data_IF_356966515130
#
_entry.id   IF_356966515130
#
_cell.length_a   1.000
_cell.length_b   1.000
_cell.length_c   1.000
_cell.angle_alpha   90.00
_cell.angle_beta   90.00
_cell.angle_gamma   90.00
#
_symmetry.space_group_name_H-M   'P 1'
#
loop_
_entity.id
_entity.type
_entity.pdbx_description
1 polymer ?
#
# COMPACT_ATOMS: atom_id res chain seq x y z
N UNK A 1 -28.15 24.71 -0.93
CA UNK A 1 -27.11 25.19 -0.55
C UNK A 1 -25.86 24.82 -0.26
N UNK A 2 -25.63 23.42 0.06
CA UNK A 2 -24.79 22.69 0.58
C UNK A 2 -23.68 21.84 -0.32
N UNK A 3 -24.49 21.78 -1.21
CA UNK A 3 -23.92 20.80 -2.32
C UNK A 3 -22.62 22.06 -3.08
N UNK A 4 -22.84 22.76 -4.00
CA UNK A 4 -21.56 23.96 -3.82
C UNK A 4 -20.59 23.90 -3.32
N UNK A 5 -21.02 23.99 -2.32
CA UNK A 5 -19.42 24.23 -1.18
C UNK A 5 -18.46 23.32 -0.58
N UNK A 6 -19.42 21.93 -0.99
CA UNK A 6 -18.75 20.21 -0.69
C UNK A 6 -18.23 20.24 -1.92
N UNK A 7 -18.77 20.74 -2.96
CA UNK A 7 -17.79 20.73 -4.73
C UNK A 7 -16.55 21.55 -4.58
N UNK A 8 -16.68 22.46 -4.48
CA UNK A 8 -15.33 23.21 -3.95
C UNK A 8 -14.30 23.20 -3.06
N UNK A 9 -15.00 22.75 -1.68
CA UNK A 9 -13.85 22.30 -0.93
C UNK A 9 -12.86 20.98 -1.48
N UNK A 10 -13.65 20.27 -2.33
CA UNK A 10 -12.95 18.54 -2.63
C UNK A 10 -12.32 19.05 -4.11
N UNK A 11 -12.77 20.10 -4.92
CA UNK A 11 -11.66 20.49 -5.30
C UNK A 11 -10.10 21.41 -5.15
N UNK A 12 -10.65 22.29 -4.16
CA UNK A 12 -9.38 22.53 -3.18
C UNK A 12 -8.58 21.70 -2.42
N UNK A 13 -8.92 20.35 -2.21
CA UNK A 13 -8.09 19.15 -1.58
C UNK A 13 -7.61 18.88 -2.61
N UNK A 14 -8.37 18.35 -3.75
CA UNK A 14 -7.69 17.55 -4.75
C UNK A 14 -6.54 18.49 -5.68
N UNK A 15 -6.35 19.97 -5.22
CA UNK A 15 -5.71 20.67 -6.46
C UNK A 15 -4.21 20.78 -5.62
N UNK A 16 -4.61 20.66 -4.15
CA UNK A 16 -3.59 20.55 -2.98
C UNK A 16 -2.81 19.37 -3.09
N UNK A 17 -3.79 18.29 -3.05
CA UNK A 17 -3.19 16.90 -3.47
C UNK A 17 -2.04 16.46 -4.31
N UNK A 18 -2.30 16.86 -5.71
CA UNK A 18 -1.64 17.13 -6.75
C UNK A 18 -0.31 18.00 -7.06
N UNK A 19 -0.64 19.22 -6.43
CA UNK A 19 0.84 19.69 -6.34
C UNK A 19 2.09 19.60 -5.07
N UNK A 20 1.16 18.54 -4.35
CA UNK A 20 2.05 17.93 -3.41
C UNK A 20 2.74 16.81 -3.97
N UNK A 21 2.31 16.13 -5.57
CA UNK A 21 3.06 14.94 -5.57
C UNK A 21 4.30 14.94 -6.33
N UNK A 22 5.37 16.36 -6.87
CA UNK A 22 6.06 16.54 -6.85
C UNK A 22 7.30 16.26 -5.56
N UNK A 23 6.44 16.34 -4.41
CA UNK A 23 7.63 16.16 -3.25
C UNK A 23 7.09 14.78 -2.28
N UNK A 24 6.33 14.32 -3.21
CA UNK A 24 6.08 12.87 -2.24
C UNK A 24 7.65 11.31 -2.30
N UNK A 25 8.58 12.40 -1.85
CA UNK A 25 9.73 11.72 -2.14
C UNK A 25 10.12 10.29 -1.73
N UNK A 26 8.99 9.77 -1.10
CA UNK A 26 9.68 8.24 -0.56
C UNK A 26 8.80 7.56 -1.66
N UNK A 27 7.65 8.04 -2.35
CA UNK A 27 6.64 7.07 -3.50
C UNK A 27 7.65 7.53 -4.39
N UNK A 28 8.64 8.49 -4.50
CA UNK A 28 9.35 8.60 -5.69
C UNK A 28 10.37 7.76 -5.71
N UNK A 29 10.64 8.01 -4.64
CA UNK A 29 12.20 7.19 -4.70
C UNK A 29 12.12 5.47 -4.72
N UNK A 30 10.76 4.47 -3.79
CA UNK A 30 10.55 3.31 -3.96
C UNK A 30 10.22 3.28 -5.59
N UNK A 31 9.75 3.82 -6.41
CA UNK A 31 9.59 3.60 -7.67
C UNK A 31 10.50 3.43 -8.52
N UNK A 32 11.65 4.26 -8.41
CA UNK A 32 12.69 3.97 -8.86
C UNK A 32 13.51 3.39 -8.43
N UNK A 33 13.75 2.49 -6.99
CA UNK A 33 14.35 1.26 -6.52
C UNK A 33 13.98 -0.26 -7.55
N UNK A 34 12.55 0.01 -7.59
CA UNK A 34 11.99 -1.13 -7.55
C UNK A 34 13.15 -1.03 -9.61
N UNK A 35 12.64 -0.71 -10.67
CA UNK A 35 13.28 -0.52 -12.06
C UNK A 35 15.11 -1.04 -11.66
N UNK A 36 15.46 -0.29 -10.52
CA UNK A 36 16.88 -0.04 -10.41
C UNK A 36 17.29 -1.84 -10.06
N UNK A 37 16.49 -1.97 -9.12
CA UNK A 37 16.93 -3.68 -8.26
C UNK A 37 16.70 -4.69 -9.79
N UNK A 38 15.33 -4.70 -10.76
CA UNK A 38 15.33 -5.28 -12.03
C UNK A 38 16.72 -4.90 -12.78
N UNK A 39 16.70 -4.28 -12.93
CA UNK A 39 17.92 -4.46 -13.53
C UNK A 39 19.19 -4.16 -13.35
N UNK A 40 19.56 -4.72 -11.57
CA UNK A 40 20.84 -5.64 -11.10
C UNK A 40 21.78 -4.55 -10.61
N UNK A 41 20.81 -3.21 -10.49
CA UNK A 41 22.31 -1.86 -10.03
C UNK A 41 21.86 -1.95 -8.56
N UNK A 42 21.07 -2.47 -8.30
CA UNK A 42 20.72 -2.65 -6.66
C UNK A 42 20.76 -4.02 -6.39
N UNK A 43 22.09 -4.61 -5.62
CA UNK A 43 22.34 -5.22 -5.07
C UNK A 43 21.28 -6.19 -4.04
N UNK A 44 21.37 -7.62 -4.35
CA UNK A 44 20.42 -7.83 -3.13
C UNK A 44 20.98 -8.34 -2.12
N UNK A 45 19.41 -8.09 -1.02
CA UNK A 45 20.15 -7.42 0.43
C UNK A 45 19.21 -8.86 1.58
N UNK A 46 19.49 -8.61 2.29
CA UNK A 46 18.68 -9.68 3.90
C UNK A 46 18.17 -11.07 3.16
N UNK A 47 17.25 -10.85 3.39
CA UNK A 47 16.12 -12.32 2.90
C UNK A 47 16.03 -12.59 1.57
N UNK A 48 15.54 -11.27 0.68
CA UNK A 48 15.68 -11.21 -0.73
C UNK A 48 17.21 -12.30 -1.26
N UNK A 49 17.80 -11.76 -0.84
CA UNK A 49 19.46 -12.53 -1.25
C UNK A 49 19.51 -14.29 -0.35
N UNK A 50 19.00 -14.51 0.51
CA UNK A 50 18.65 -15.64 0.80
C UNK A 50 17.84 -16.86 -0.22
N UNK A 51 16.38 -15.62 -0.89
CA UNK A 51 15.39 -16.22 -1.50
C UNK A 51 16.25 -16.25 -2.82
N UNK A 52 17.33 -15.63 -3.57
CA UNK A 52 17.97 -15.98 -4.57
C UNK A 52 18.87 -16.70 -4.61
N UNK A 53 19.41 -17.06 -3.72
CA UNK A 53 19.66 -18.24 -3.33
C UNK A 53 19.39 -19.70 -3.28
N UNK A 54 18.08 -19.64 -2.83
CA UNK A 54 17.52 -20.89 -2.75
C UNK A 54 16.74 -21.44 -4.39
N UNK A 55 16.76 -20.16 -5.22
CA UNK A 55 16.20 -20.39 -6.47
C UNK A 55 17.33 -21.18 -7.03
N UNK A 56 18.68 -20.18 -6.65
CA UNK A 56 19.53 -20.70 -8.23
C UNK A 56 20.46 -21.76 -7.99
N UNK A 57 20.47 -22.93 -6.60
CA UNK A 57 20.58 -23.62 -5.28
C UNK A 57 19.54 -24.60 -6.04
N UNK A 58 18.59 -25.12 -5.59
CA UNK A 58 16.99 -25.77 -6.12
C UNK A 58 16.22 -25.74 -6.74
N UNK A 59 16.33 -24.35 -7.81
CA UNK A 59 14.99 -24.41 -8.68
C UNK A 59 13.86 -24.01 -7.52
N UNK A 60 13.61 -24.16 -6.39
CA UNK A 60 12.70 -23.90 -5.77
C UNK A 60 12.37 -22.33 -5.68
N UNK A 61 11.22 -21.84 -6.36
CA UNK A 61 10.38 -20.26 -6.06
C UNK A 61 10.24 -19.83 -4.57
N UNK A 62 9.52 -21.23 -3.94
CA UNK A 62 9.04 -20.95 -2.56
C UNK A 62 9.65 -21.56 -1.91
N UNK A 63 9.23 -20.64 -0.37
CA UNK A 63 10.11 -21.38 0.87
C UNK A 63 9.36 -22.29 1.32
N UNK A 64 9.64 -23.35 2.15
CA UNK A 64 9.41 -24.53 2.81
C UNK A 64 7.41 -23.91 3.81
N UNK A 65 7.92 -23.22 4.37
CA UNK A 65 6.44 -22.29 5.25
C UNK A 65 5.63 -21.55 4.07
N UNK A 66 6.25 -20.92 2.57
CA UNK A 66 5.51 -20.10 1.78
C UNK A 66 4.31 -21.55 1.27
N UNK A 67 5.37 -22.65 0.81
CA UNK A 67 4.04 -24.04 -0.14
C UNK A 67 2.65 -24.02 0.83
N UNK A 68 2.87 -23.63 1.93
CA UNK A 68 1.53 -24.10 2.55
C UNK A 68 0.40 -23.24 2.06
N UNK A 69 1.13 -21.80 1.71
CA UNK A 69 0.13 -21.07 1.03
C UNK A 69 -0.11 -21.10 -0.46
N UNK A 70 0.74 -21.72 -0.61
CA UNK A 70 0.98 -21.85 -2.50
C UNK A 70 -0.25 -23.05 -2.84
N UNK A 71 -1.55 -23.03 -2.26
CA UNK A 71 -2.19 -23.74 -2.85
C UNK A 71 -2.34 -24.40 -4.37
N UNK A 72 -2.31 -22.93 -5.31
CA UNK A 72 -2.14 -23.35 -6.84
C UNK A 72 -1.03 -23.64 -7.55
N UNK A 73 0.35 -24.12 -6.37
CA UNK A 73 1.40 -24.43 -7.39
C UNK A 73 1.46 -25.35 -8.48
N UNK A 74 0.66 -26.11 -8.32
CA UNK A 74 0.58 -27.13 -9.59
C UNK A 74 -1.04 -27.15 -10.48
N UNK A 75 -1.37 -25.92 -10.42
CA UNK A 75 -2.64 -25.81 -11.34
C UNK A 75 -1.70 -25.56 -12.86
N UNK A 76 -1.84 -26.98 -14.06
CA UNK A 76 -1.23 -26.47 -15.59
C UNK A 76 -1.58 -24.94 -16.00
N UNK A 77 -0.80 -24.02 -16.10
CA UNK A 77 -1.23 -23.03 -16.75
C UNK A 77 -1.89 -23.16 -18.05
N UNK A 78 -3.07 -22.74 -18.44
CA UNK A 78 -3.74 -22.22 -19.51
C UNK A 78 -3.11 -22.09 -20.83
N UNK A 79 -2.33 -22.91 -21.64
CA UNK A 79 -1.52 -22.20 -22.90
C UNK A 79 -2.57 -21.34 -23.80
N UNK A 80 -4.24 -22.02 -23.65
CA UNK A 80 -4.90 -20.99 -24.19
C UNK A 80 -5.20 -19.87 -23.88
N UNK A 81 -4.57 -18.98 -22.81
CA UNK A 81 -4.59 -17.87 -22.23
C UNK A 81 -4.28 -16.58 -22.99
N UNK A 82 -5.52 -15.71 -23.17
CA UNK A 82 -4.72 -14.13 -23.34
C UNK A 82 -4.40 -13.44 -22.90
N UNK A 83 -3.76 -12.34 -23.13
CA UNK A 83 -3.62 -11.27 -22.34
C UNK A 83 -5.09 -10.46 -22.50
N UNK A 84 -5.70 -10.60 -23.22
CA UNK A 84 -7.37 -9.89 -23.42
C UNK A 84 -8.18 -10.26 -22.01
N UNK A 85 -7.95 -11.55 -21.88
CA UNK A 85 -8.66 -12.37 -20.53
C UNK A 85 -8.44 -11.89 -19.74
N UNK A 86 -7.10 -11.48 -19.19
CA UNK A 86 -6.67 -10.69 -17.96
C UNK A 86 -7.21 -9.21 -17.83
N UNK A 87 -6.19 -8.60 -18.64
CA UNK A 87 -6.78 -6.95 -19.07
C UNK A 87 -8.50 -6.94 -19.06
N UNK A 88 -8.93 -7.29 -19.54
CA UNK A 88 -10.46 -6.95 -20.13
C UNK A 88 -11.03 -6.83 -18.52
N UNK A 89 -11.19 -7.77 -17.85
CA UNK A 89 -12.01 -7.46 -16.01
C UNK A 89 -11.35 -6.06 -15.18
N UNK A 90 -9.84 -5.79 -15.81
CA UNK A 90 -9.46 -4.86 -14.99
C UNK A 90 -9.60 -3.61 -15.70
N UNK A 91 -9.47 -3.76 -17.19
CA UNK A 91 -9.88 -2.56 -17.57
C UNK A 91 -11.53 -2.09 -17.42
N UNK A 92 -12.34 -2.76 -17.03
CA UNK A 92 -13.49 -2.58 -16.22
C UNK A 92 -13.88 -2.45 -15.22
N UNK A 93 -13.20 -2.72 -14.40
CA UNK A 93 -12.75 -2.06 -12.83
C UNK A 93 -12.27 -0.77 -12.95
N UNK A 94 -11.51 -0.33 -14.08
CA UNK A 94 -10.87 1.22 -13.90
C UNK A 94 -12.18 1.78 -14.47
N UNK A 95 -12.71 1.52 -16.00
CA UNK A 95 -13.84 2.73 -16.60
C UNK A 95 -14.53 2.61 -15.62
N UNK A 96 -15.51 1.72 -15.27
CA UNK A 96 -16.28 1.78 -14.01
C UNK A 96 -15.70 2.81 -12.69
N UNK A 97 -14.81 2.47 -12.24
CA UNK A 97 -14.54 3.45 -11.01
C UNK A 97 -14.40 4.78 -11.57
N UNK A 98 -13.97 5.17 -12.70
CA UNK A 98 -13.84 6.64 -13.12
C UNK A 98 -15.10 7.21 -13.30
N UNK A 99 -16.03 6.36 -13.97
CA UNK A 99 -17.18 6.99 -14.36
C UNK A 99 -18.00 7.21 -13.43
N UNK A 100 -18.54 5.83 -12.08
CA UNK A 100 -19.49 5.62 -10.95
C UNK A 100 -18.77 6.33 -9.93
N UNK A 101 -17.32 5.86 -9.78
CA UNK A 101 -16.81 6.90 -8.26
C UNK A 101 -17.60 5.64 -6.97
N UNK A 102 -17.81 4.69 -7.48
CA UNK A 102 -17.72 3.65 -6.46
C UNK A 102 -17.46 2.04 -6.71
N UNK A 103 -16.38 2.03 -5.93
CA UNK A 103 -15.00 0.95 -5.73
C UNK A 103 -15.77 -0.13 -6.07
N UNK A 104 -17.13 -0.66 -5.31
CA UNK A 104 -18.20 -1.82 -4.73
C UNK A 104 -18.66 -1.94 -6.49
N UNK A 105 -19.54 -0.97 -6.48
CA UNK A 105 -19.53 -1.36 -8.00
C UNK A 105 -18.97 -1.61 -9.07
N UNK A 106 -17.42 -0.89 -9.04
CA UNK A 106 -16.39 -1.31 -10.04
C UNK A 106 -16.27 -2.94 -10.12
N UNK A 107 -15.70 -3.40 -8.57
CA UNK A 107 -15.28 -4.62 -8.50
C UNK A 107 -16.63 -5.50 -9.32
N UNK A 108 -17.75 -5.59 -8.70
CA UNK A 108 -18.78 -6.10 -8.97
C UNK A 108 -18.84 -6.35 -10.58
N UNK A 109 -18.80 -4.73 -11.33
CA UNK A 109 -19.03 -5.27 -12.70
C UNK A 109 -17.76 -5.62 -13.40
N UNK A 110 -16.46 -6.03 -13.03
CA UNK A 110 -15.29 -6.48 -13.61
C UNK A 110 -16.07 -8.23 -12.92
N UNK A 111 -16.44 -8.91 -12.08
CA UNK A 111 -16.61 -9.87 -12.04
C UNK A 111 -17.62 -9.82 -13.39
N UNK A 112 -18.71 -9.76 -12.89
CA UNK A 112 -19.59 -10.06 -14.67
C UNK A 112 -18.88 -9.87 -15.79
N UNK A 113 -18.14 -9.24 -15.71
CA UNK A 113 -17.20 -8.95 -17.35
C UNK A 113 -16.26 -9.99 -17.66
N UNK A 114 -15.43 -10.57 -16.22
CA UNK A 114 -14.99 -11.73 -16.40
C UNK A 114 -16.00 -13.31 -16.75
N UNK A 115 -17.57 -13.76 -15.88
CA UNK A 115 -18.17 -14.87 -16.42
C UNK A 115 -18.69 -13.91 -17.78
N UNK A 116 -18.49 -13.25 -18.31
CA UNK A 116 -19.56 -12.62 -19.28
C UNK A 116 -18.37 -13.20 -20.76
N UNK A 117 -16.98 -12.97 -20.33
CA UNK A 117 -15.81 -13.36 -21.27
C UNK A 117 -15.68 -15.02 -21.03
N UNK A 118 -15.61 -15.76 -19.82
CA UNK A 118 -14.90 -17.19 -19.58
C UNK A 118 -16.01 -17.93 -19.78
N UNK A 119 -17.03 -17.82 -20.18
CA UNK A 119 -18.37 -18.81 -19.70
C UNK A 119 -18.43 -19.26 -21.26
N UNK A 120 -19.10 -17.95 -21.97
CA UNK A 120 -19.29 -17.90 -23.69
C UNK A 120 -17.87 -18.52 -24.69
N UNK A 121 -16.72 -18.69 -24.02
CA UNK A 121 -16.00 -18.83 -24.53
C UNK A 121 -15.12 -20.38 -24.06
N UNK A 122 -16.14 -21.13 -23.35
CA UNK A 122 -15.45 -22.31 -22.41
C UNK A 122 -14.89 -22.46 -21.91
N UNK A 123 -13.81 -21.63 -21.65
CA UNK A 123 -12.40 -21.57 -20.79
C UNK A 123 -12.94 -22.22 -19.80
N UNK A 124 -14.37 -21.57 -18.99
CA UNK A 124 -14.72 -22.55 -17.51
C UNK A 124 -16.51 -22.48 -17.77
N UNK A 125 -16.78 -23.70 -16.84
CA UNK A 125 -18.61 -23.86 -16.64
C UNK A 125 -18.75 -23.14 -15.54
N UNK A 126 -20.47 -22.67 -15.36
CA UNK A 126 -20.84 -21.79 -15.11
C UNK A 126 -20.72 -21.73 -13.29
N UNK A 127 -20.94 -23.15 -13.00
CA UNK A 127 -20.63 -23.89 -11.59
C UNK A 127 -19.04 -23.88 -11.12
N UNK A 128 -18.35 -23.73 -11.73
CA UNK A 128 -16.67 -23.74 -11.93
C UNK A 128 -16.44 -22.56 -11.48
N UNK A 129 -17.48 -21.30 -12.19
CA UNK A 129 -16.83 -20.20 -11.91
C UNK A 129 -17.40 -19.73 -10.55
N UNK A 130 -18.87 -19.95 -10.15
CA UNK A 130 -19.12 -19.58 -8.88
C UNK A 130 -18.08 -20.24 -7.73
N UNK A 131 -17.85 -21.61 -8.12
CA UNK A 131 -16.79 -22.32 -6.99
C UNK A 131 -15.86 -21.37 -6.64
N UNK A 132 -15.35 -21.08 -7.49
CA UNK A 132 -13.98 -20.37 -7.71
C UNK A 132 -14.05 -19.18 -7.08
N UNK A 133 -15.28 -18.47 -7.47
CA UNK A 133 -15.73 -17.23 -6.31
C UNK A 133 -15.80 -17.16 -5.05
N UNK A 134 -16.53 -18.41 -4.50
CA UNK A 134 -16.88 -18.93 -3.52
C UNK A 134 -15.33 -18.87 -2.72
N UNK A 135 -14.53 -19.98 -3.36
CA UNK A 135 -13.32 -20.11 -2.96
C UNK A 135 -12.51 -19.21 -2.50
N UNK A 136 -12.43 -17.81 -3.56
CA UNK A 136 -11.42 -16.73 -3.28
C UNK A 136 -11.87 -16.12 -2.24
N UNK A 137 -13.21 -16.25 -1.59
CA UNK A 137 -13.82 -15.63 -0.35
C UNK A 137 -13.23 -16.17 1.13
N UNK A 138 -13.02 -17.56 0.93
CA UNK A 138 -12.72 -18.29 1.89
C UNK A 138 -11.12 -18.17 1.99
N UNK A 139 -10.31 -17.94 1.02
CA UNK A 139 -8.81 -17.96 0.78
C UNK A 139 -8.49 -16.40 1.62
N UNK A 140 -9.54 -15.62 1.06
CA UNK A 140 -9.34 -14.35 1.80
C UNK A 140 -9.12 -14.12 3.93
N UNK A 141 -10.31 -15.02 3.74
CA UNK A 141 -10.69 -15.20 5.28
C UNK A 141 -9.46 -14.75 6.60
N UNK A 142 -8.51 -15.30 6.16
CA UNK A 142 -7.09 -14.98 7.11
C UNK A 142 -6.72 -13.66 6.87
N UNK A 143 -6.39 -12.92 5.59
CA UNK A 143 -5.98 -11.47 5.24
C UNK A 143 -7.13 -11.13 6.07
N UNK A 144 -8.31 -11.07 6.08
CA UNK A 144 -9.68 -10.43 6.39
C UNK A 144 -9.55 -10.40 8.12
N UNK A 145 -8.93 -11.53 9.09
CA UNK A 145 -8.51 -11.66 10.19
C UNK A 145 -7.79 -10.43 10.56
N UNK A 146 -6.19 -10.86 10.20
CA UNK A 146 -5.57 -9.97 10.24
C UNK A 146 -5.56 -8.13 9.90
N UNK A 147 -6.49 -7.91 8.97
CA UNK A 147 -6.98 -6.45 8.69
C UNK A 147 -7.59 -6.17 10.05
N UNK A 148 -8.53 -6.67 10.05
CA UNK A 148 -10.00 -6.57 11.63
C UNK A 148 -8.99 -6.10 12.87
N UNK A 149 -8.23 -7.56 12.85
CA UNK A 149 -7.00 -7.04 13.96
C UNK A 149 -6.41 -5.65 14.10
N UNK A 150 -5.88 -5.21 12.80
CA UNK A 150 -4.98 -4.13 12.87
C UNK A 150 -5.98 -2.25 12.54
N UNK A 151 -7.43 -2.85 12.32
CA UNK A 151 -8.29 -1.80 12.22
C UNK A 151 -8.23 -1.74 14.01
N UNK A 152 -8.67 -2.70 14.88
CA UNK A 152 -8.89 -2.43 16.46
C UNK A 152 -7.54 -2.17 17.00
N UNK A 153 -6.33 -1.92 16.92
CA UNK A 153 -4.97 -1.82 17.59
C UNK A 153 -5.11 -0.05 16.87
N UNK A 154 -5.25 0.18 15.36
CA UNK A 154 -5.85 1.60 15.23
C UNK A 154 -6.97 2.03 16.18
N UNK A 155 -7.82 1.42 16.97
CA UNK A 155 -8.69 2.27 17.64
C UNK A 155 -7.90 2.42 18.68
N UNK A 156 -7.82 1.84 19.33
CA UNK A 156 -6.75 1.49 20.58
C UNK A 156 -6.22 2.28 20.95
N UNK A 157 -5.20 2.69 19.55
CA UNK A 157 -3.91 3.70 19.91
C UNK A 157 -4.93 5.15 19.46
N UNK A 158 -5.75 5.44 19.05
CA UNK A 158 -6.70 6.28 19.12
C UNK A 158 -7.53 6.99 20.13
N UNK A 159 -7.85 5.61 20.80
CA UNK A 159 -8.29 6.25 22.39
C UNK A 159 -7.44 6.59 23.47
N UNK A 160 -6.42 6.15 23.05
CA UNK A 160 -5.19 6.46 24.26
C UNK A 160 -4.10 7.81 23.70
N UNK A 161 -4.73 8.22 22.72
CA UNK A 161 -4.45 9.45 22.15
C UNK A 161 -3.14 9.37 21.85
N UNK A 162 -2.08 8.74 21.02
CA UNK A 162 -1.24 8.19 20.87
C UNK A 162 -0.97 9.64 20.29
N UNK A 163 -1.53 9.72 18.85
CA UNK A 163 -0.48 10.89 17.79
C UNK A 163 -0.21 12.25 18.39
N UNK A 164 -1.48 12.57 19.48
CA UNK A 164 -1.29 13.39 19.94
C UNK A 164 0.12 13.86 20.64
N UNK A 165 0.17 12.59 21.82
CA UNK A 165 0.99 12.68 22.85
C UNK A 165 2.57 12.36 22.36
N UNK A 166 2.76 11.80 21.14
CA UNK A 166 3.99 11.72 19.97
C UNK A 166 4.39 13.46 19.86
N UNK A 167 3.60 13.87 19.36
CA UNK A 167 3.31 15.21 19.06
C UNK A 167 3.79 16.16 19.72
N UNK A 168 3.15 16.15 20.70
CA UNK A 168 3.45 17.23 22.14
C UNK A 168 5.34 17.03 22.42
N UNK A 169 5.74 15.98 22.47
CA UNK A 169 6.93 14.99 22.91
C UNK A 169 8.26 16.29 22.04
N UNK A 170 7.78 15.94 20.25
CA UNK A 170 8.57 16.33 19.12
C UNK A 170 8.53 18.21 19.44
N UNK A 171 7.31 18.49 19.19
CA UNK A 171 7.35 20.09 18.81
C UNK A 171 8.39 21.01 19.49
N UNK A 172 8.83 20.83 20.71
CA UNK A 172 9.80 21.48 21.16
C UNK A 172 11.50 21.54 20.36
N UNK A 173 11.61 20.23 19.75
CA UNK A 173 12.24 20.12 18.94
C UNK A 173 12.85 20.63 17.59
N UNK A 174 11.33 21.22 17.07
CA UNK A 174 11.13 21.72 15.33
C UNK A 174 11.33 23.02 15.20
N UNK A 175 12.09 23.30 13.87
CA UNK A 175 12.05 24.29 12.98
C UNK A 175 11.19 24.24 12.29
N UNK A 176 11.15 25.22 10.88
CA UNK A 176 10.36 25.54 10.02
C UNK A 176 10.93 24.19 8.98
N UNK A 177 12.80 24.46 8.80
CA UNK A 177 12.97 23.56 8.02
C UNK A 177 13.56 22.07 8.23
N UNK A 178 13.13 21.55 9.82
CA UNK A 178 13.52 19.90 9.68
C UNK A 178 12.04 19.86 9.76
N UNK A 179 10.81 20.49 10.07
CA UNK A 179 9.83 19.97 10.10
C UNK A 179 9.28 19.02 9.20
N UNK A 180 9.06 19.11 7.95
CA UNK A 180 8.45 17.99 7.22
C UNK A 180 9.30 16.90 7.19
N UNK A 181 10.88 16.82 7.13
CA UNK A 181 11.29 15.29 7.66
C UNK A 181 10.63 15.03 8.84
N UNK A 182 10.63 15.54 10.46
CA UNK A 182 9.96 15.27 11.08
C UNK A 182 8.58 14.24 11.25
N UNK A 183 7.36 15.30 10.56
CA UNK A 183 6.56 14.73 10.12
C UNK A 183 6.17 13.57 9.28
N UNK A 184 7.07 13.53 8.15
CA UNK A 184 7.22 11.58 7.68
C UNK A 184 8.10 10.82 8.96
N UNK A 185 9.07 11.07 9.51
CA UNK A 185 9.67 10.20 10.18
C UNK A 185 8.25 9.34 11.52
N UNK A 186 7.26 10.69 12.25
CA UNK A 186 6.66 10.35 12.99
C UNK A 186 5.48 9.49 12.53
N UNK A 187 4.67 10.17 11.31
CA UNK A 187 3.84 9.35 10.68
C UNK A 187 4.08 7.94 10.04
N UNK A 188 5.56 7.84 9.45
CA UNK A 188 5.95 6.60 9.14
C UNK A 188 5.78 5.56 10.70
N UNK A 189 7.04 5.86 11.65
CA UNK A 189 6.64 4.87 13.33
C UNK A 189 5.27 4.84 13.64
N UNK A 190 4.78 6.16 13.62
CA UNK A 190 2.72 5.21 14.11
C UNK A 190 2.18 4.63 13.12
N UNK A 191 2.47 5.12 11.56
CA UNK A 191 1.90 3.68 10.76
C UNK A 191 2.26 2.43 10.85
N UNK A 192 3.64 2.53 11.37
CA UNK A 192 4.32 1.44 11.32
C UNK A 192 3.73 0.30 12.68
N UNK A 193 3.75 0.85 13.86
CA UNK A 193 3.53 0.59 15.13
C UNK A 193 1.28 -0.22 14.77
N UNK A 194 1.27 0.79 13.84
CA UNK A 194 -0.60 0.76 13.95
C UNK A 194 -0.71 -0.23 13.45
N UNK A 195 -0.05 -0.40 11.74
CA UNK A 195 -0.09 -1.04 10.86
C UNK A 195 -1.45 -0.26 9.71
N UNK A 196 -1.91 1.00 10.35
CA UNK A 196 -2.46 1.63 9.44
C UNK A 196 -2.25 2.91 8.65
N UNK A 197 -1.72 2.61 6.90
CA UNK A 197 -1.75 3.10 6.11
C UNK A 197 -2.08 4.87 5.65
N UNK A 198 -3.39 4.65 5.84
CA UNK A 198 -4.93 5.33 5.54
C UNK A 198 -5.14 6.34 6.97
N UNK A 199 -5.31 5.51 7.83
CA UNK A 199 -5.89 6.01 9.22
C UNK A 199 -4.95 6.89 10.66
N UNK A 200 -3.60 6.49 9.92
CA UNK A 200 -2.77 7.32 11.00
C UNK A 200 -2.40 9.32 10.24
N UNK A 201 -2.52 8.35 9.14
CA UNK A 201 -1.94 10.03 7.57
C UNK A 201 -3.63 10.51 8.26
N UNK A 202 -4.78 10.28 8.39
CA UNK A 202 -6.14 11.36 8.61
C UNK A 202 -6.02 11.45 10.10
N UNK A 203 -5.65 11.10 11.11
CA UNK A 203 -5.43 11.08 12.74
C UNK A 203 -4.35 12.11 12.25
N UNK A 204 -3.40 12.18 12.07
CA UNK A 204 -2.01 12.65 12.20
C UNK A 204 -2.04 14.44 11.10
N UNK A 205 -2.80 14.63 10.41
CA UNK A 205 -2.69 15.54 9.62
C UNK A 205 -3.58 16.82 10.35
N UNK A 206 -4.52 17.02 11.19
CA UNK A 206 -4.95 17.91 11.60
C UNK A 206 -4.58 18.40 13.05
N UNK A 207 -3.42 17.73 13.07
CA UNK A 207 -2.19 17.73 14.09
C UNK A 207 -1.31 18.67 13.42
N UNK A 208 -0.82 17.87 12.61
CA UNK A 208 0.78 18.25 11.73
C UNK A 208 0.46 19.30 11.23
N UNK A 209 -0.16 19.56 10.51
CA UNK A 209 -0.79 20.63 9.49
C UNK A 209 -1.03 21.72 10.18
N UNK A 210 -1.53 22.48 11.05
CA UNK A 210 -1.67 23.36 12.01
C UNK A 210 -0.53 23.99 12.60
N UNK A 211 0.60 22.75 13.25
CA UNK A 211 2.10 23.08 13.73
C UNK A 211 2.74 23.82 12.48
N UNK A 212 2.75 22.87 11.53
CA UNK A 212 3.60 23.08 10.58
C UNK A 212 3.68 24.76 9.99
N UNK A 213 1.84 24.92 10.13
CA UNK A 213 2.02 26.63 9.76
C UNK A 213 2.51 27.27 10.79
N UNK A 214 2.01 27.32 12.24
CA UNK A 214 2.74 27.63 13.18
C UNK A 214 4.49 28.02 13.20
N UNK A 215 5.03 27.06 12.50
CA UNK A 215 6.20 26.79 12.29
C UNK A 215 6.64 27.55 11.11
N UNK A 216 6.24 27.73 10.71
CA UNK A 216 6.29 28.43 8.95
C UNK A 216 6.83 27.76 7.84
N UNK A 217 6.23 26.13 8.19
CA UNK A 217 7.13 24.98 7.04
C UNK A 217 6.16 25.21 5.86
N UNK A 218 6.92 24.84 4.62
CA UNK A 218 6.11 24.52 3.57
C UNK A 218 4.96 23.85 3.32
N UNK A 219 3.87 24.40 3.71
CA UNK A 219 2.30 23.02 3.70
C UNK A 219 2.39 22.23 2.97
N UNK A 220 3.06 22.25 1.57
CA UNK A 220 3.12 21.13 0.49
C UNK A 220 3.70 20.08 0.56
N UNK A 221 4.74 20.39 1.03
CA UNK A 221 5.83 19.11 1.70
C UNK A 221 5.22 18.70 3.02
N UNK A 222 5.10 19.46 3.58
CA UNK A 222 4.60 19.02 5.00
C UNK A 222 3.26 18.23 4.61
N UNK A 223 2.48 17.57 4.07
CA UNK A 223 1.22 17.24 3.55
C UNK A 223 1.42 15.95 2.41
N UNK A 224 2.86 16.18 1.53
CA UNK A 224 3.59 14.94 1.22
C UNK A 224 4.33 14.32 1.95
N UNK A 225 4.97 14.51 3.07
CA UNK A 225 5.43 14.12 4.57
C UNK A 225 4.68 12.72 4.94
N UNK A 226 3.62 13.51 5.40
CA UNK A 226 2.25 12.79 5.72
C UNK A 226 1.57 11.75 5.31
N UNK A 227 1.38 11.85 3.55
CA UNK A 227 1.11 10.86 2.44
C UNK A 227 2.40 9.94 2.87
N UNK A 228 3.79 10.31 2.89
CA UNK A 228 4.87 9.52 2.59
C UNK A 228 4.68 8.22 3.78
N UNK A 229 4.53 9.19 4.66
CA UNK A 229 4.78 8.59 5.70
C UNK A 229 3.77 7.01 6.00
N UNK A 230 2.54 7.40 5.64
CA UNK A 230 1.45 5.99 5.26
C UNK A 230 1.84 5.11 4.50
N UNK A 231 2.33 5.75 3.47
CA UNK A 231 2.92 4.47 2.07
C UNK A 231 4.51 4.16 2.21
N UNK A 232 4.95 4.61 3.55
CA UNK A 232 5.96 4.04 4.02
C UNK A 232 5.12 2.47 4.89
N UNK A 233 4.59 3.17 5.70
CA UNK A 233 3.68 1.93 6.44
C UNK A 233 3.05 0.48 5.63
N UNK A 234 2.41 0.97 4.58
CA UNK A 234 2.11 -0.16 3.86
C UNK A 234 3.22 -1.03 2.93
N UNK A 235 4.44 -0.53 2.93
CA UNK A 235 5.79 -1.36 2.60
C UNK A 235 6.47 -2.19 4.14
N UNK A 236 6.66 -1.67 5.12
CA UNK A 236 7.30 -1.70 6.13
C UNK A 236 6.49 -2.62 7.24
N UNK A 237 5.36 -2.19 7.65
CA UNK A 237 4.71 -3.11 8.37
C UNK A 237 3.93 -4.52 7.95
N UNK A 238 4.45 -5.44 9.17
CA UNK A 238 3.79 -6.97 8.49
C UNK A 238 2.50 -7.07 8.58
N UNK A 239 1.79 -6.12 9.20
CA UNK A 239 0.37 -6.75 9.67
C UNK A 239 -0.73 -5.13 8.68
N UNK A 240 -0.16 -4.63 8.17
CA UNK A 240 -0.85 -3.43 6.97
C UNK A 240 -1.77 -4.20 5.98
N UNK A 241 -2.57 -3.61 5.50
CA UNK A 241 -3.32 -4.12 4.60
C UNK A 241 -3.07 -4.72 3.54
N UNK A 242 -2.43 -3.55 3.34
CA UNK A 242 -1.37 -3.56 1.65
C UNK A 242 -0.48 -4.77 1.71
N UNK A 243 0.69 -5.21 2.42
CA UNK A 243 1.40 -6.35 2.79
C UNK A 243 0.86 -7.54 2.78
N UNK A 244 -0.17 -7.99 3.69
CA UNK A 244 -1.07 -8.84 3.75
C UNK A 244 -1.98 -9.11 2.85
N UNK A 245 -2.25 -8.50 1.85
CA UNK A 245 -3.38 -8.62 0.54
C UNK A 245 -2.28 -9.12 -0.62
N UNK A 246 -1.14 -8.34 -0.14
CA UNK A 246 -0.02 -8.77 -1.00
C UNK A 246 0.58 -9.76 -1.69
N UNK A 247 0.73 -10.76 0.46
CA UNK A 247 1.45 -11.61 0.39
C UNK A 247 0.54 -13.04 -0.07
N UNK A 248 -0.70 -12.76 0.49
CA UNK A 248 -1.94 -13.22 0.24
C UNK A 248 -1.74 -13.70 -1.32
N UNK A 249 -2.06 -12.60 -2.41
CA UNK A 249 -2.35 -12.83 -3.90
C UNK A 249 -1.20 -13.64 -4.26
N UNK A 250 0.43 -13.32 -3.92
CA UNK A 250 1.04 -13.82 -4.24
C UNK A 250 1.45 -15.42 -3.86
N UNK A 251 0.65 -15.68 -3.10
CA UNK A 251 0.99 -17.27 -2.22
C UNK A 251 2.01 -17.63 -1.59
N UNK A 252 2.59 -16.43 -1.24
CA UNK A 252 3.72 -16.28 -0.18
C UNK A 252 3.58 -15.90 1.69
N UNK A 253 4.49 -16.29 2.31
CA UNK A 253 4.21 -15.94 3.73
C UNK A 253 4.37 -14.79 4.03
N UNK A 254 3.53 -13.72 4.59
CA UNK A 254 3.45 -12.55 5.01
C UNK A 254 4.39 -12.27 5.56
N UNK A 255 5.36 -12.76 6.81
CA UNK A 255 6.61 -12.42 7.28
C UNK A 255 8.06 -12.33 6.30
N UNK A 256 7.94 -13.70 5.14
CA UNK A 256 9.03 -13.85 4.38
C UNK A 256 8.75 -12.72 3.23
N UNK A 257 7.75 -11.68 2.49
CA UNK A 257 7.54 -10.94 2.13
C UNK A 257 8.17 -9.67 2.97
N UNK A 258 7.84 -9.34 3.83
CA UNK A 258 8.32 -8.23 4.26
C UNK A 258 9.43 -8.47 4.54
N UNK A 259 10.33 -9.05 5.41
CA UNK A 259 11.75 -9.56 5.47
C UNK A 259 12.38 -9.60 4.00
N UNK A 260 11.47 -9.71 3.05
CA UNK A 260 12.91 -9.68 1.99
C UNK A 260 12.46 -7.76 1.56
N UNK A 261 11.29 -7.36 1.59
CA UNK A 261 11.36 -6.06 1.48
C UNK A 261 11.86 -4.98 2.53
N UNK A 262 11.64 -5.13 3.51
CA UNK A 262 12.18 -4.61 4.38
C UNK A 262 13.27 -3.37 4.19
N UNK A 263 14.54 -4.50 3.57
CA UNK A 263 16.00 -3.37 3.74
C UNK A 263 15.75 -2.58 2.89
N UNK A 264 15.05 -2.82 1.56
CA UNK A 264 14.51 -1.46 0.23
C UNK A 264 14.11 -0.48 1.00
N UNK A 265 12.96 -0.76 1.69
CA UNK A 265 12.01 0.10 1.93
C UNK A 265 11.99 1.26 3.24
N UNK A 266 13.73 1.03 3.73
CA UNK A 266 14.19 1.41 4.80
C UNK A 266 15.78 2.16 3.86
N UNK A 267 16.34 2.04 3.35
CA UNK A 267 16.87 2.68 2.06
C UNK A 267 16.14 3.78 1.73
N UNK A 268 14.85 3.93 1.01
CA UNK A 268 14.19 4.24 0.03
C UNK A 268 13.56 5.35 1.45
N UNK A 269 13.33 5.40 2.61
CA UNK A 269 13.12 6.04 3.77
C UNK A 269 14.05 6.74 3.89
N UNK A 270 15.25 6.14 4.23
CA UNK A 270 16.56 7.09 4.44
C UNK A 270 16.61 7.83 3.61
N UNK A 271 16.90 7.94 2.32
CA UNK A 271 16.91 8.71 1.01
C UNK A 271 15.81 9.59 1.46
N UNK A 272 14.63 9.42 1.32
CA UNK A 272 13.62 10.34 1.92
C UNK A 272 13.52 10.98 2.53
N UNK A 273 13.82 10.76 3.83
CA UNK A 273 14.18 11.59 4.75
C UNK A 273 15.35 13.07 4.90
N UNK A 274 16.33 12.16 4.35
CA UNK A 274 17.12 13.22 3.51
C UNK A 274 16.89 14.62 2.80
N UNK A 275 15.88 14.16 1.67
CA UNK A 275 14.86 15.17 0.83
C UNK A 275 14.21 15.68 1.47
N UNK A 276 13.41 15.41 2.42
CA UNK A 276 12.49 16.05 3.14
C UNK A 276 12.85 17.38 3.68
N UNK A 277 14.36 16.88 4.25
CA UNK A 277 15.18 17.88 5.23
C UNK A 277 15.80 19.34 4.50
N UNK A 278 16.72 18.65 3.04
CA UNK A 278 16.98 19.31 2.31
C UNK A 278 15.60 20.41 1.84
N UNK A 279 14.51 19.99 1.53
CA UNK A 279 13.48 20.38 0.58
C UNK A 279 12.38 21.60 1.74
N UNK A 280 12.59 21.02 2.86
CA UNK A 280 12.10 21.78 4.15
C UNK A 280 12.69 23.27 4.34
#
# INVERSE_FOLDING_TARGET
LHYPLRRQRQMCIRDRYIHAIPYMFYALVALIIVPLFIFGVIPKLGAMKSAYKRVEETGQVYSKESQKWNKNGNEEVDKEAKIVDFLFPILTMIIVQLTVGDMFIAIIAAILAAGIIYIPRKKMRTNQFCDLWVQGFADSVSALVIIVAALWMRQASADINLPNYVMSVVEPFVNANIYPMVAFVVVAMLGFITGSNWGIPAVCAPIIIPLGAACGANLLIVIAAIVCGGTFCSHACFYSDATVITSSSCGIENMEHVYSQLPYTMIAAGIASILFLIAG
#
